data_IF_248871531433
#
_entry.id   IF_248871531433
#
_cell.length_a   1.000
_cell.length_b   1.000
_cell.length_c   1.000
_cell.angle_alpha   90.00
_cell.angle_beta   90.00
_cell.angle_gamma   90.00
#
_symmetry.space_group_name_H-M   'P 1'
#
loop_
_entity.id
_entity.type
_entity.pdbx_description
1 polymer ?
#
# COMPACT_ATOMS: atom_id res chain seq x y z
N UNK A 1 3.82 8.16 -15.25
CA UNK A 1 2.45 8.00 -13.98
C UNK A 1 1.76 6.85 -13.95
N UNK A 2 1.59 6.04 -13.30
CA UNK A 2 0.94 5.16 -12.98
C UNK A 2 -0.87 5.14 -13.70
N UNK A 3 -1.39 4.77 -14.57
CA UNK A 3 -2.49 4.80 -14.90
C UNK A 3 -3.63 3.79 -15.19
N UNK A 4 -4.80 3.63 -14.55
CA UNK A 4 -5.40 2.38 -14.54
C UNK A 4 -5.69 2.84 -16.20
N UNK A 5 -6.21 3.32 -17.02
CA UNK A 5 -6.69 3.26 -18.80
C UNK A 5 -5.81 1.82 -19.15
N UNK A 6 -4.04 2.49 -19.54
CA UNK A 6 -3.38 1.61 -19.34
C UNK A 6 -3.00 0.34 -18.97
N UNK A 7 -3.34 0.72 -17.13
CA UNK A 7 -2.86 -1.11 -17.15
C UNK A 7 -4.10 -2.18 -17.18
N UNK A 8 -5.43 -1.45 -17.18
CA UNK A 8 -6.63 -2.43 -17.37
C UNK A 8 -6.72 -2.96 -18.66
N UNK A 9 -5.66 -2.36 -19.84
CA UNK A 9 -5.85 -3.23 -21.13
C UNK A 9 -4.93 -3.96 -20.94
N UNK A 10 -4.38 -4.51 -20.02
CA UNK A 10 -3.02 -5.75 -19.77
C UNK A 10 -3.79 -6.55 -18.63
N UNK A 11 -4.41 -7.44 -18.55
CA UNK A 11 -4.90 -8.09 -17.51
C UNK A 11 -4.30 -8.59 -16.95
N UNK A 12 -3.13 -9.66 -17.35
CA UNK A 12 -2.10 -10.67 -16.98
C UNK A 12 -1.02 -10.01 -15.75
N UNK A 13 -0.73 -8.56 -16.32
CA UNK A 13 0.13 -7.44 -15.43
C UNK A 13 -0.48 -7.06 -14.18
N UNK A 14 -1.90 -6.75 -14.55
CA UNK A 14 -2.81 -5.90 -12.83
C UNK A 14 -2.88 -7.37 -12.35
N UNK A 15 -3.17 -8.41 -12.87
CA UNK A 15 -3.43 -9.59 -12.10
C UNK A 15 -2.16 -9.92 -11.30
N UNK A 16 -1.06 -9.83 -11.66
CA UNK A 16 0.53 -10.10 -11.07
C UNK A 16 0.85 -9.00 -10.57
N UNK A 17 0.73 -7.54 -10.47
CA UNK A 17 0.97 -6.49 -9.93
C UNK A 17 0.12 -6.30 -8.55
N UNK A 18 -1.28 -6.86 -8.37
CA UNK A 18 -2.43 -6.60 -7.46
C UNK A 18 -3.08 -7.94 -6.83
N UNK A 19 -2.63 -8.81 -7.66
CA UNK A 19 -3.11 -10.13 -7.30
C UNK A 19 -4.73 -10.35 -7.61
N UNK A 20 -5.25 -8.81 -7.67
CA UNK A 20 -7.01 -9.20 -8.27
C UNK A 20 -7.04 -8.75 -9.80
N UNK A 21 -8.36 -9.12 -9.89
CA UNK A 21 -8.86 -9.17 -11.41
C UNK A 21 -9.22 -7.26 -11.63
N UNK A 22 -9.65 -7.36 -12.86
CA UNK A 22 -9.88 -5.60 -13.37
C UNK A 22 -11.34 -5.54 -12.94
N UNK A 23 -12.26 -6.57 -12.64
CA UNK A 23 -13.77 -6.07 -12.11
C UNK A 23 -13.77 -6.45 -11.04
N UNK A 24 -12.95 -6.91 -10.00
CA UNK A 24 -13.19 -6.84 -8.57
C UNK A 24 -12.65 -5.37 -8.42
N UNK A 25 -11.09 -4.89 -8.93
CA UNK A 25 -11.13 -3.98 -8.39
C UNK A 25 -12.29 -2.60 -8.90
N UNK A 26 -12.65 -2.24 -9.97
CA UNK A 26 -13.56 -1.59 -9.97
C UNK A 26 -15.15 -1.87 -9.13
N UNK A 27 -15.22 -3.17 -8.85
CA UNK A 27 -16.41 -3.23 -8.01
C UNK A 27 -15.58 -2.82 -6.36
N UNK A 28 -14.46 -3.06 -6.22
CA UNK A 28 -14.15 -1.77 -4.85
C UNK A 28 -13.51 -0.70 -4.84
N UNK A 29 -13.24 0.12 -6.40
CA UNK A 29 -13.44 1.18 -6.83
C UNK A 29 -14.75 1.74 -6.12
N UNK A 30 -15.83 1.59 -6.70
CA UNK A 30 -17.27 1.85 -6.60
C UNK A 30 -17.77 1.90 -5.66
N UNK A 31 -17.46 1.02 -4.35
CA UNK A 31 -17.58 0.92 -2.73
C UNK A 31 -16.78 1.97 -2.10
N UNK A 32 -15.44 2.18 -2.59
CA UNK A 32 -14.92 3.87 -1.76
C UNK A 32 -15.28 4.60 -2.56
N UNK A 33 -15.78 5.03 -3.57
CA UNK A 33 -15.76 6.27 -4.45
C UNK A 33 -17.65 6.64 -3.73
N UNK A 34 -18.19 5.99 -3.82
CA UNK A 34 -19.28 5.91 -2.66
C UNK A 34 -19.18 7.09 -1.30
N UNK A 35 -18.69 6.38 -0.65
CA UNK A 35 -18.08 6.35 0.63
C UNK A 35 -16.94 7.78 0.75
N UNK A 36 -16.22 7.84 -0.38
CA UNK A 36 -15.26 8.82 0.00
C UNK A 36 -15.72 10.33 -0.42
N UNK A 37 -16.84 10.92 -0.33
CA UNK A 37 -17.24 12.21 -0.35
C UNK A 37 -17.66 12.48 1.11
N UNK A 38 -18.43 11.61 2.03
CA UNK A 38 -18.38 11.28 2.95
C UNK A 38 -17.36 11.64 4.39
N UNK A 39 -16.12 10.62 3.55
CA UNK A 39 -15.17 11.06 4.36
C UNK A 39 -13.81 11.92 4.09
N UNK A 40 -14.34 12.95 2.95
CA UNK A 40 -13.20 14.33 2.52
C UNK A 40 -14.28 15.18 3.34
N UNK A 41 -15.54 15.15 3.65
CA UNK A 41 -16.38 16.24 4.26
C UNK A 41 -15.60 16.10 5.72
N UNK A 42 -15.83 14.65 6.42
CA UNK A 42 -14.98 14.79 7.80
C UNK A 42 -14.05 15.02 7.56
N UNK A 43 -13.10 15.04 7.10
CA UNK A 43 -11.16 15.26 6.57
C UNK A 43 -11.59 17.00 6.70
N UNK A 44 -12.38 17.61 6.10
CA UNK A 44 -11.96 19.33 5.72
C UNK A 44 -12.73 19.76 6.96
N UNK A 45 -13.60 19.17 7.51
CA UNK A 45 -14.39 19.95 8.81
C UNK A 45 -13.34 19.20 10.15
N UNK A 46 -12.47 18.94 10.42
CA UNK A 46 -11.27 18.88 11.44
C UNK A 46 -11.05 20.04 11.86
N UNK A 47 -11.38 20.42 13.51
CA UNK A 47 -11.48 21.66 14.51
C UNK A 47 -9.80 21.96 14.34
N UNK A 48 -8.57 21.24 14.12
CA UNK A 48 -6.87 21.82 14.50
C UNK A 48 -6.95 22.45 12.62
N UNK A 49 -7.54 22.81 11.75
CA UNK A 49 -7.53 23.26 10.75
C UNK A 49 -7.30 24.31 9.99
N UNK A 50 -6.25 24.58 9.98
CA UNK A 50 -5.58 26.27 9.79
C UNK A 50 -5.40 27.18 8.19
N UNK A 51 -6.00 26.15 7.39
CA UNK A 51 -6.46 26.64 6.25
C UNK A 51 -7.91 26.43 6.00
N UNK A 52 -8.71 27.64 5.06
CA UNK A 52 -9.79 27.25 4.79
C UNK A 52 -10.35 26.48 4.03
N UNK A 53 -11.51 25.63 4.09
CA UNK A 53 -11.96 24.90 3.00
C UNK A 53 -12.35 25.27 1.45
N UNK A 54 -11.45 24.63 0.96
CA UNK A 54 -11.26 24.44 -0.85
C UNK A 54 -9.55 25.49 -1.06
N UNK A 55 -9.01 26.11 0.14
CA UNK A 55 -7.77 26.63 -0.04
C UNK A 55 -6.53 25.47 -0.32
N UNK A 56 -7.20 24.16 -0.53
CA UNK A 56 -5.95 23.68 -0.76
C UNK A 56 -5.58 23.12 -2.39
N UNK A 57 -4.21 22.94 -2.87
CA UNK A 57 -4.32 22.55 -4.37
C UNK A 57 -5.26 20.96 -4.23
N UNK A 58 -5.51 20.78 -5.36
CA UNK A 58 -6.21 19.96 -5.67
C UNK A 58 -5.55 18.72 -6.28
N UNK A 59 -6.13 17.59 -5.81
CA UNK A 59 -5.28 15.97 -6.15
C UNK A 59 -4.92 16.54 -7.76
N UNK A 60 -3.66 16.37 -8.08
CA UNK A 60 -3.01 16.04 -9.63
C UNK A 60 -3.74 14.67 -10.05
N UNK A 61 -4.07 13.79 -9.41
CA UNK A 61 -4.05 12.68 -9.44
C UNK A 61 -5.90 11.95 -9.22
N UNK A 62 -6.41 11.42 -10.23
CA UNK A 62 -7.81 10.68 -9.90
C UNK A 62 -7.77 10.00 -8.73
N UNK A 63 -9.25 9.55 -8.04
CA UNK A 63 -9.30 8.43 -6.93
C UNK A 63 -8.58 7.31 -7.32
N UNK A 64 -9.20 6.78 -8.49
CA UNK A 64 -9.01 5.48 -9.07
C UNK A 64 -7.06 5.47 -8.92
N UNK A 65 -6.64 6.28 -9.69
CA UNK A 65 -4.94 6.10 -10.01
C UNK A 65 -4.35 6.01 -8.29
N UNK A 66 -4.80 6.72 -7.32
CA UNK A 66 -4.43 6.58 -6.14
C UNK A 66 -4.38 5.02 -5.20
N UNK A 67 -5.87 4.75 -5.60
CA UNK A 67 -6.37 3.53 -4.86
C UNK A 67 -4.99 2.19 -5.49
N UNK A 68 -5.14 2.59 -6.89
CA UNK A 68 -4.17 2.11 -7.75
C UNK A 68 -2.72 1.95 -7.42
N UNK A 69 -1.91 2.55 -6.83
CA UNK A 69 -0.50 3.09 -5.93
C UNK A 69 -1.05 2.62 -5.05
N UNK A 70 -2.23 3.13 -3.97
CA UNK A 70 -1.90 1.93 -2.71
C UNK A 70 -1.89 1.00 -2.49
N UNK A 71 -2.45 0.19 -3.50
CA UNK A 71 -3.06 -1.44 -3.07
C UNK A 71 -1.25 -2.03 -4.23
N UNK A 72 -0.89 -1.54 -4.89
CA UNK A 72 0.90 -1.99 -5.38
C UNK A 72 1.40 -1.73 -4.10
N UNK A 73 1.67 -0.35 -3.64
CA UNK A 73 2.52 0.15 -2.70
C UNK A 73 2.30 -1.13 -1.48
N UNK A 74 1.27 -1.46 -0.96
CA UNK A 74 0.63 -2.18 0.34
C UNK A 74 1.30 -3.91 -0.47
N UNK A 75 1.46 -4.03 -1.75
CA UNK A 75 2.31 -5.38 -2.27
C UNK A 75 2.87 -5.54 -2.28
N UNK A 76 3.80 -4.36 -2.74
CA UNK A 76 4.93 -4.53 -2.87
C UNK A 76 5.96 -4.48 -1.52
N UNK A 77 5.76 -3.83 -0.78
CA UNK A 77 6.12 -3.65 0.84
C UNK A 77 5.83 -4.80 1.32
N UNK A 78 5.00 -5.18 1.16
CA UNK A 78 4.57 -6.76 2.02
C UNK A 78 5.83 -7.33 1.26
N UNK A 79 6.00 -7.69 0.36
CA UNK A 79 6.66 -8.58 -0.28
C UNK A 79 8.50 -8.09 0.11
N UNK A 80 8.67 -6.89 -0.18
CA UNK A 80 10.09 -6.64 0.61
C UNK A 80 10.10 -6.53 2.17
N UNK A 81 9.64 -6.33 3.13
CA UNK A 81 9.41 -6.54 4.42
C UNK A 81 9.93 -8.55 4.13
N UNK A 82 8.78 -9.38 3.27
CA UNK A 82 8.81 -10.76 3.34
C UNK A 82 10.52 -11.34 3.57
N UNK A 83 11.05 -10.73 2.42
CA UNK A 83 12.18 -10.89 1.76
C UNK A 83 13.23 -10.35 3.12
N UNK A 84 13.07 -9.44 3.46
CA UNK A 84 14.37 -8.66 4.22
C UNK A 84 13.87 -9.65 5.81
N UNK A 85 13.06 -10.41 6.08
CA UNK A 85 13.05 -11.38 6.83
C UNK A 85 14.09 -12.58 6.62
N UNK A 86 13.18 -12.80 5.42
CA UNK A 86 14.33 -14.38 4.89
C UNK A 86 15.74 -13.82 4.58
N UNK A 87 16.12 -13.15 4.37
CA UNK A 87 17.48 -12.97 3.70
C UNK A 87 18.25 -12.05 5.35
N UNK A 88 17.76 -12.04 6.59
CA UNK A 88 18.63 -11.43 7.49
C UNK A 88 19.05 -13.47 8.29
N UNK A 89 20.45 -12.23 8.09
CA UNK A 89 21.47 -13.51 8.76
C UNK A 89 20.93 -13.64 10.46
N UNK A 90 19.97 -13.15 10.83
CA UNK A 90 19.85 -13.67 12.46
C UNK A 90 18.87 -14.51 12.58
N UNK A 91 18.82 -15.28 11.53
CA UNK A 91 17.60 -16.57 12.32
C UNK A 91 17.47 -17.71 11.80
N UNK A 92 19.44 -17.80 11.13
CA UNK A 92 19.65 -19.19 10.84
C UNK A 92 20.74 -19.17 11.86
N UNK A 93 20.64 -19.98 12.94
CA UNK A 93 21.14 -20.94 14.23
C UNK A 93 22.53 -19.86 14.42
N UNK A 94 21.99 -19.61 15.99
CA UNK A 94 23.64 -19.61 16.36
C UNK A 94 22.88 -20.83 17.92
N UNK A 95 22.51 -22.01 17.64
CA UNK A 95 22.93 -22.94 19.01
C UNK A 95 24.20 -22.54 19.38
N UNK A 96 24.00 -21.90 20.31
CA UNK A 96 25.88 -21.73 21.26
C UNK A 96 25.71 -23.00 22.13
N UNK A 97 26.19 -24.07 21.84
CA UNK A 97 26.46 -25.02 22.67
C UNK A 97 26.81 -24.42 24.05
N UNK A 98 26.46 -24.29 25.02
CA UNK A 98 26.78 -24.46 26.61
C UNK A 98 27.90 -25.31 27.05
N UNK A 99 29.49 -25.23 26.40
CA UNK A 99 30.20 -26.43 27.32
C UNK A 99 31.62 -25.28 27.20
N UNK A 100 31.88 -25.03 28.47
CA UNK A 100 32.63 -24.98 28.89
C UNK A 100 34.49 -25.12 28.72
N UNK A 101 35.30 -24.13 28.99
CA UNK A 101 36.62 -24.13 29.45
C UNK A 101 36.95 -22.61 30.01
N UNK A 102 37.09 -22.33 30.90
CA UNK A 102 38.84 -22.66 31.80
C UNK A 102 39.45 -21.75 31.83
N UNK A 103 39.47 -20.56 32.84
CA UNK A 103 41.26 -20.02 33.46
C UNK A 103 41.26 -19.11 32.99
N UNK A 104 40.49 -17.92 33.65
CA UNK A 104 41.89 -16.62 34.18
C UNK A 104 41.38 -15.87 35.28
#
# INVERSE_FOLDING_TARGET
MMNYDRLSRKPLDFKSFRGLEVPEFDALFFKIQESYPKYEEKRLHREDRKRRIGASHPFKLPLRDRLLMLLMYHRLYTTSTLLGFLTSPTFFGRQSPTAVCHVC
#
